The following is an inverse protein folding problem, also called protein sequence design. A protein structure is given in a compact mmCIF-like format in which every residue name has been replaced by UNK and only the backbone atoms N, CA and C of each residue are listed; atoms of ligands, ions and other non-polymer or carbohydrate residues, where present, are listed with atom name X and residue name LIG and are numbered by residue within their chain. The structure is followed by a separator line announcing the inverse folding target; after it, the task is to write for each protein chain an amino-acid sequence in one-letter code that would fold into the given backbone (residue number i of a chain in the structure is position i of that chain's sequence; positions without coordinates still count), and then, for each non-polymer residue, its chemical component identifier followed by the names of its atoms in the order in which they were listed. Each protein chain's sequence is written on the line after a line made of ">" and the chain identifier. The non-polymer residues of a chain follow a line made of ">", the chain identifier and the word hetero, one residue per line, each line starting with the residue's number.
data_IF_946170758232
#
_entry.id   IF_946170758232
#
_cell.length_a   1.000
_cell.length_b   1.000
_cell.length_c   1.000
_cell.angle_alpha   90.00
_cell.angle_beta   90.00
_cell.angle_gamma   90.00
#
_symmetry.space_group_name_H-M   'P 1'
#
loop_
_entity.id
_entity.type
_entity.pdbx_description
1 polymer ?
#
# COMPACT_ATOMS: atom_id res chain seq x y z
N UNK A 1 -8.18 -26.08 -15.11
CA UNK A 1 -9.79 -26.56 -14.39
C UNK A 1 -9.34 -26.49 -13.35
N UNK A 2 -10.73 -26.67 -12.75
CA UNK A 2 -10.53 -26.32 -10.78
C UNK A 2 -10.97 -28.02 -9.94
N UNK A 3 -10.45 -28.32 -9.38
CA UNK A 3 -10.08 -29.86 -8.43
C UNK A 3 -11.30 -29.21 -7.08
N UNK A 4 -12.35 -29.33 -7.08
CA UNK A 4 -13.11 -29.33 -5.73
C UNK A 4 -12.18 -30.14 -4.45
N UNK A 5 -11.37 -30.71 -4.58
CA UNK A 5 -10.89 -31.63 -3.72
C UNK A 5 -9.92 -32.18 -3.68
N UNK A 6 -8.75 -31.75 -3.04
CA UNK A 6 -8.47 -30.47 -2.06
C UNK A 6 -8.43 -29.41 -3.56
N UNK A 7 -9.49 -27.91 -3.21
CA UNK A 7 -10.05 -27.07 -3.93
C UNK A 7 -8.80 -26.59 -4.28
N UNK A 8 -8.23 -26.71 -5.54
CA UNK A 8 -7.31 -26.51 -6.50
C UNK A 8 -7.11 -26.14 -7.73
N UNK A 9 -6.83 -24.86 -8.29
CA UNK A 9 -6.39 -24.64 -9.82
C UNK A 9 -5.29 -25.35 -10.49
N UNK A 10 -5.95 -26.08 -11.62
CA UNK A 10 -4.61 -26.28 -12.74
C UNK A 10 -4.94 -25.47 -13.89
N UNK A 11 -4.23 -24.52 -14.40
CA UNK A 11 -3.95 -23.66 -14.92
C UNK A 11 -2.83 -24.40 -16.05
N UNK A 12 -2.47 -23.73 -17.36
CA UNK A 12 -1.56 -23.84 -18.28
C UNK A 12 -0.21 -22.91 -17.82
N UNK A 13 1.02 -23.94 -17.91
CA UNK A 13 2.01 -23.11 -17.84
C UNK A 13 2.65 -22.00 -18.67
N UNK A 14 2.78 -20.66 -18.45
CA UNK A 14 3.03 -19.96 -19.64
C UNK A 14 4.57 -19.71 -19.02
N UNK A 15 5.23 -19.98 -20.07
CA UNK A 15 6.78 -19.32 -19.84
C UNK A 15 6.97 -17.25 -19.94
N UNK A 16 7.87 -17.44 -19.42
CA UNK A 16 8.52 -15.81 -19.13
C UNK A 16 8.99 -15.42 -17.48
N UNK A 17 9.40 -14.28 -17.80
CA UNK A 17 9.69 -13.83 -16.11
C UNK A 17 8.59 -12.87 -15.47
N UNK A 18 8.71 -12.88 -14.05
CA UNK A 18 7.66 -12.31 -13.37
C UNK A 18 8.27 -11.57 -12.38
N UNK A 19 9.19 -10.82 -12.09
CA UNK A 19 10.43 -10.14 -11.42
C UNK A 19 10.54 -8.80 -12.65
N UNK A 20 9.82 -7.67 -12.32
CA UNK A 20 9.82 -6.74 -12.92
C UNK A 20 10.86 -5.86 -12.66
N UNK A 21 11.28 -5.88 -10.98
CA UNK A 21 12.72 -5.56 -10.35
C UNK A 21 14.18 -5.74 -11.67
N UNK A 22 14.35 -6.59 -11.97
CA UNK A 22 15.37 -6.88 -12.53
C UNK A 22 15.40 -6.31 -14.18
N UNK A 23 14.42 -5.89 -14.53
CA UNK A 23 14.51 -5.10 -15.88
C UNK A 23 15.58 -4.01 -15.85
N UNK A 24 16.57 -3.61 -16.40
CA UNK A 24 17.84 -2.67 -15.89
C UNK A 24 17.38 -1.73 -17.80
N UNK A 25 17.09 -2.30 -18.43
CA UNK A 25 16.94 -1.94 -19.87
C UNK A 25 15.77 -0.93 -19.83
N UNK A 26 15.38 0.45 -20.03
CA UNK A 26 14.46 1.45 -19.70
C UNK A 26 13.37 1.18 -20.91
N UNK A 27 13.93 1.14 -21.87
CA UNK A 27 13.53 1.01 -23.10
C UNK A 27 12.47 -0.81 -23.05
N UNK A 28 13.30 -1.49 -22.48
CA UNK A 28 12.61 -2.80 -21.96
C UNK A 28 11.17 -2.25 -20.99
N UNK A 29 11.51 -1.64 -20.47
CA UNK A 29 10.41 -1.40 -19.59
C UNK A 29 9.29 0.13 -20.02
N UNK A 30 9.95 0.44 -20.76
CA UNK A 30 8.82 1.60 -21.34
C UNK A 30 7.57 0.31 -22.64
N UNK A 31 8.60 -0.44 -23.23
CA UNK A 31 7.94 -0.98 -23.69
C UNK A 31 6.80 -2.09 -23.09
N UNK A 32 7.61 -2.87 -22.25
CA UNK A 32 6.45 -3.63 -21.47
C UNK A 32 5.17 -2.82 -20.80
N UNK A 33 5.41 -1.50 -20.16
CA UNK A 33 4.36 -0.79 -19.83
C UNK A 33 3.55 -0.38 -21.40
N UNK A 34 3.71 0.18 -22.34
CA UNK A 34 3.15 0.29 -23.44
C UNK A 34 2.24 -1.19 -23.90
N UNK A 35 2.62 -1.97 -23.96
CA UNK A 35 1.90 -3.26 -24.02
C UNK A 35 0.85 -3.51 -23.32
N UNK A 36 1.26 -3.43 -21.87
CA UNK A 36 0.02 -3.30 -20.58
C UNK A 36 -0.84 -2.36 -20.94
N UNK A 37 -1.17 -1.11 -20.89
CA UNK A 37 -1.50 0.09 -21.23
C UNK A 37 -2.73 -0.51 -22.68
N UNK A 38 -2.18 -1.08 -23.68
CA UNK A 38 -2.96 -2.66 -24.72
C UNK A 38 -3.42 -2.63 -23.91
N UNK A 39 -3.58 -4.42 -23.27
CA UNK A 39 -3.96 -4.91 -21.98
C UNK A 39 -4.98 -4.43 -21.60
N UNK A 40 -4.75 -3.52 -20.89
CA UNK A 40 -5.85 -2.51 -19.91
C UNK A 40 -6.88 -1.97 -20.72
N UNK A 41 -6.64 -1.21 -21.95
CA UNK A 41 -7.93 -1.03 -22.38
C UNK A 41 -8.56 -2.17 -23.27
N UNK A 42 -7.76 -3.27 -23.49
CA UNK A 42 -8.83 -4.24 -24.09
C UNK A 42 -9.57 -5.34 -22.64
N UNK A 43 -9.04 -5.52 -21.66
CA UNK A 43 -9.66 -5.61 -20.41
C UNK A 43 -10.91 -4.48 -19.96
N UNK A 44 -10.84 -3.15 -20.01
CA UNK A 44 -11.95 -1.76 -19.95
C UNK A 44 -12.53 -2.14 -21.04
N UNK A 45 -12.60 -3.20 -22.58
CA UNK A 45 -13.33 -2.96 -23.16
C UNK A 45 -14.86 -4.20 -23.05
N UNK A 46 -15.84 -3.04 -23.43
CA UNK A 46 -16.51 -3.89 -22.60
C UNK A 46 -17.65 -5.50 -23.39
N UNK A 47 -17.64 -6.62 -22.67
CA UNK A 47 -18.77 -7.26 -22.47
C UNK A 47 -18.66 -8.00 -21.30
N UNK A 48 -19.62 -6.84 -20.70
CA UNK A 48 -20.39 -7.20 -19.22
C UNK A 48 -21.66 -8.05 -19.05
N UNK A 49 -22.14 -8.54 -20.14
CA UNK A 49 -23.03 -9.23 -20.05
C UNK A 49 -22.38 -10.82 -20.45
N UNK A 50 -21.39 -11.04 -20.71
CA UNK A 50 -20.53 -12.58 -20.62
C UNK A 50 -20.13 -12.71 -19.28
N UNK A 51 -19.94 -11.72 -18.63
CA UNK A 51 -19.50 -11.61 -17.35
C UNK A 51 -20.41 -12.01 -16.39
N UNK A 52 -21.24 -10.89 -16.47
CA UNK A 52 -22.88 -11.28 -15.69
C UNK A 52 -23.23 -13.13 -15.82
N UNK A 53 -23.26 -13.00 -17.15
CA UNK A 53 -23.50 -14.42 -17.21
C UNK A 53 -22.83 -15.64 -16.60
N UNK A 54 -22.00 -15.49 -16.15
CA UNK A 54 -20.65 -16.18 -15.30
C UNK A 54 -20.82 -15.87 -13.91
N UNK A 55 -21.74 -15.02 -13.35
CA UNK A 55 -21.83 -15.13 -12.04
C UNK A 55 -21.60 -13.46 -11.47
N UNK A 56 -20.95 -12.80 -12.22
CA UNK A 56 -20.29 -11.79 -11.33
C UNK A 56 -21.12 -10.35 -11.47
N UNK A 57 -22.01 -10.12 -10.76
CA UNK A 57 -23.10 -9.31 -10.20
C UNK A 57 -22.47 -8.14 -10.69
N UNK A 58 -22.71 -6.84 -11.58
CA UNK A 58 -22.37 -5.67 -11.92
C UNK A 58 -22.85 -4.75 -10.26
N UNK A 59 -21.98 -3.54 -10.08
CA UNK A 59 -22.57 -3.01 -9.35
C UNK A 59 -24.10 -1.76 -9.43
N UNK A 60 -25.10 -1.64 -8.52
CA UNK A 60 -26.44 -1.81 -8.47
C UNK A 60 -26.46 -0.10 -8.08
N UNK A 61 -25.14 0.68 -7.69
CA UNK A 61 -25.64 1.68 -7.12
C UNK A 61 -23.96 2.56 -7.37
N UNK A 62 -23.70 3.89 -7.74
CA UNK A 62 -22.45 4.25 -7.60
C UNK A 62 -21.57 4.11 -6.55
N UNK A 63 -22.09 4.15 -4.91
CA UNK A 63 -21.90 4.03 -3.61
C UNK A 63 -21.37 2.31 -3.65
N UNK A 64 -21.90 1.40 -4.14
CA UNK A 64 -21.71 0.29 -4.10
C UNK A 64 -20.57 0.05 -4.72
N UNK A 65 -20.34 0.89 -6.28
CA UNK A 65 -19.58 0.79 -6.86
C UNK A 65 -17.93 0.89 -6.44
N UNK A 66 -18.00 1.81 -5.20
CA UNK A 66 -16.90 2.77 -5.14
C UNK A 66 -16.12 1.75 -4.01
N UNK A 67 -17.60 1.19 -2.79
CA UNK A 67 -17.29 0.87 -1.56
C UNK A 67 -17.76 -1.07 -1.05
N UNK A 68 -18.04 -1.69 -2.38
CA UNK A 68 -18.51 -2.85 -1.87
C UNK A 68 -17.11 -3.49 -1.06
N UNK A 69 -16.34 -3.58 -1.59
CA UNK A 69 -14.96 -4.21 -1.05
C UNK A 69 -14.08 -3.29 0.32
N UNK A 70 -14.54 -2.16 0.39
CA UNK A 70 -14.43 -1.66 1.88
C UNK A 70 -14.59 -2.19 2.99
N UNK A 71 -15.80 -2.72 2.83
CA UNK A 71 -16.83 -3.33 4.41
C UNK A 71 -16.59 -4.98 4.06
N UNK A 72 -15.51 -5.39 3.50
CA UNK A 72 -15.08 -6.26 3.78
C UNK A 72 -14.06 -6.56 4.43
N UNK A 73 -12.80 -5.48 4.18
CA UNK A 73 -11.43 -4.99 5.26
C UNK A 73 -11.87 -4.57 5.92
N UNK A 74 -12.77 -3.92 6.36
CA UNK A 74 -13.06 -3.02 7.93
C UNK A 74 -13.54 -4.40 8.91
N UNK A 75 -14.49 -5.49 8.19
CA UNK A 75 -14.80 -6.21 9.10
C UNK A 75 -14.32 -6.75 9.13
N UNK A 76 -12.84 -7.63 8.24
CA UNK A 76 -11.61 -8.25 8.92
C UNK A 76 -11.10 -7.23 10.03
N UNK A 77 -10.81 -6.04 9.41
CA UNK A 77 -10.14 -5.42 10.62
C UNK A 77 -10.58 -4.78 11.88
N UNK A 78 -11.77 -4.85 12.07
CA UNK A 78 -12.65 -4.70 13.35
C UNK A 78 -12.25 -5.58 14.03
N UNK A 79 -12.87 -7.16 13.42
CA UNK A 79 -12.68 -8.66 13.95
C UNK A 79 -11.25 -9.57 14.44
N UNK A 80 -10.22 -8.45 14.03
CA UNK A 80 -8.90 -8.81 14.24
C UNK A 80 -8.33 -8.19 15.26
N UNK A 81 -8.05 -6.67 15.41
CA UNK A 81 -7.38 -5.84 15.95
C UNK A 81 -8.23 -5.23 16.95
N UNK A 82 -7.28 -4.71 18.29
CA UNK A 82 -7.98 -4.19 19.49
C UNK A 82 -7.83 -2.82 19.18
N UNK A 83 -6.45 -2.42 19.02
CA UNK A 83 -6.23 -0.86 19.02
C UNK A 83 -6.17 -0.40 18.13
N UNK A 84 -7.32 0.56 17.98
CA UNK A 84 -7.59 1.29 16.81
C UNK A 84 -6.29 2.25 15.99
N UNK A 85 -6.41 2.29 14.85
CA UNK A 85 -5.63 3.30 14.49
C UNK A 85 -6.72 4.08 13.55
N UNK A 86 -6.23 5.36 13.69
CA UNK A 86 -7.01 6.44 13.68
C UNK A 86 -7.04 7.10 12.21
N UNK A 87 -5.82 6.86 11.53
CA UNK A 87 -5.59 6.90 9.87
C UNK A 87 -7.11 5.87 9.28
N UNK A 88 -6.73 4.56 9.70
CA UNK A 88 -7.82 3.49 9.34
C UNK A 88 -9.53 4.60 9.30
N UNK A 89 -9.72 4.95 10.96
CA UNK A 89 -11.24 5.33 10.78
C UNK A 89 -11.68 6.53 10.44
N UNK A 90 -10.48 7.29 10.01
CA UNK A 90 -10.59 8.44 9.38
C UNK A 90 -10.77 8.32 7.64
N UNK A 91 -10.01 7.23 7.25
CA UNK A 91 -10.10 7.14 5.49
C UNK A 91 -10.99 6.50 5.43
N UNK A 92 -11.85 5.57 5.89
CA UNK A 92 -12.85 4.99 5.97
C UNK A 92 -14.14 5.68 6.16
N UNK A 93 -14.37 6.73 6.65
CA UNK A 93 -15.32 8.05 6.80
C UNK A 93 -15.34 8.58 5.40
N UNK A 94 -13.96 9.47 5.10
CA UNK A 94 -13.56 10.14 4.07
C UNK A 94 -13.99 9.55 2.79
N UNK A 95 -13.63 7.96 2.60
CA UNK A 95 -14.16 7.27 1.30
C UNK A 95 -15.64 7.27 1.16
N UNK A 96 -16.55 7.04 2.25
CA UNK A 96 -18.16 6.74 2.55
C UNK A 96 -18.54 8.44 2.05
N UNK A 97 -17.89 9.41 2.34
CA UNK A 97 -18.07 10.92 2.27
C UNK A 97 -18.04 11.53 0.98
N UNK A 98 -16.86 10.78 0.03
CA UNK A 98 -16.06 11.04 -1.21
C UNK A 98 -16.72 9.83 -2.13
N UNK A 99 -17.48 9.05 -1.72
CA UNK A 99 -17.61 8.25 -3.49
C UNK A 99 -18.37 8.86 -4.33
N UNK A 100 -17.49 8.19 -5.78
CA UNK A 100 -18.10 9.04 -6.74
C UNK A 100 -20.24 8.91 -7.27
N UNK A 101 -20.18 9.72 -7.01
CA UNK A 101 -22.06 10.09 -7.46
C UNK A 101 -22.41 9.52 -8.70
N UNK A 102 -21.67 9.64 -9.56
CA UNK A 102 -22.27 8.91 -11.31
C UNK A 102 -21.21 7.72 -10.76
N UNK A 103 -22.04 6.59 -11.27
CA UNK A 103 -21.27 5.73 -12.03
C UNK A 103 -20.61 5.49 -13.59
N UNK A 104 -19.73 5.29 -13.37
CA UNK A 104 -18.29 5.27 -14.62
C UNK A 104 -19.10 3.74 -15.79
N UNK A 105 -18.60 3.78 -16.60
CA UNK A 105 -18.83 2.80 -18.03
C UNK A 105 -18.14 1.52 -17.03
N UNK A 106 -18.89 0.50 -16.72
CA UNK A 106 -18.67 -0.86 -16.26
C UNK A 106 -17.46 -1.43 -16.80
N UNK A 107 -16.55 -1.86 -16.22
CA UNK A 107 -15.68 -2.53 -17.16
C UNK A 107 -14.91 -4.11 -16.29
N UNK A 108 -14.72 -5.00 -16.75
CA UNK A 108 -13.67 -5.71 -15.84
C UNK A 108 -12.62 -5.39 -15.50
N UNK A 109 -12.31 -4.87 -13.76
CA UNK A 109 -11.42 -4.54 -13.01
C UNK A 109 -10.81 -5.98 -12.67
N UNK A 110 -9.05 -5.60 -12.72
CA UNK A 110 -8.86 -6.66 -12.01
C UNK A 110 -8.26 -6.71 -10.44
N UNK A 111 -8.09 -5.56 -9.63
CA UNK A 111 -8.49 -5.33 -8.50
C UNK A 111 -7.29 -5.36 -7.76
N UNK A 112 -6.04 -6.02 -8.57
CA UNK A 112 -4.84 -6.71 -8.39
C UNK A 112 -3.81 -6.01 -8.98
N UNK A 113 -4.43 -4.76 -9.87
CA UNK A 113 -3.28 -4.54 -11.43
C UNK A 113 -2.01 -3.91 -10.71
N UNK A 114 -0.93 -4.44 -11.70
CA UNK A 114 0.12 -3.94 -12.21
C UNK A 114 1.64 -5.05 -12.04
N UNK A 115 2.70 -4.65 -12.36
CA UNK A 115 3.81 -5.59 -12.88
C UNK A 115 4.44 -6.67 -11.86
N UNK A 116 3.69 -6.80 -10.81
CA UNK A 116 3.93 -8.08 -9.88
C UNK A 116 2.87 -9.24 -10.22
N UNK A 117 1.84 -8.62 -11.12
CA UNK A 117 0.83 -9.49 -11.47
C UNK A 117 1.00 -10.03 -13.18
N UNK A 118 1.97 -9.60 -13.60
CA UNK A 118 2.22 -10.18 -15.44
C UNK A 118 3.42 -10.93 -15.31
N UNK A 119 3.36 -11.94 -16.12
CA UNK A 119 4.81 -12.76 -16.63
C UNK A 119 4.86 -12.13 -18.59
N UNK A 120 6.17 -12.39 -18.60
CA UNK A 120 6.58 -11.49 -19.17
C UNK A 120 7.76 -11.69 -20.52
N UNK A 121 8.20 -11.89 -21.58
CA UNK A 121 9.06 -12.36 -22.24
C UNK A 121 9.75 -11.21 -23.13
N UNK A 122 11.03 -10.74 -23.00
CA UNK A 122 11.50 -9.44 -23.83
C UNK A 122 10.96 -8.59 -23.76
N UNK A 123 9.97 -7.77 -24.40
CA UNK A 123 9.10 -6.74 -24.64
C UNK A 123 7.98 -6.82 -24.57
N UNK A 124 7.50 -8.14 -24.28
CA UNK A 124 6.17 -8.41 -24.53
C UNK A 124 5.13 -9.20 -23.13
N UNK A 125 4.18 -8.86 -22.69
CA UNK A 125 3.34 -9.45 -21.32
C UNK A 125 2.54 -10.80 -22.49
N UNK A 126 2.89 -11.86 -21.39
CA UNK A 126 2.46 -13.11 -21.95
C UNK A 126 1.23 -13.32 -21.04
N UNK A 127 1.05 -13.04 -19.90
CA UNK A 127 -0.04 -13.48 -19.39
C UNK A 127 -0.36 -12.41 -18.07
N UNK A 128 -1.46 -12.15 -17.57
CA UNK A 128 -1.59 -11.12 -16.47
C UNK A 128 -2.27 -13.00 -15.80
N UNK A 129 -1.75 -12.59 -14.32
CA UNK A 129 -1.92 -13.85 -13.09
C UNK A 129 -3.12 -12.38 -12.49
N UNK A 130 -3.04 -13.35 -11.36
CA UNK A 130 -3.95 -13.08 -9.80
C UNK A 130 -5.20 -12.39 -10.35
N UNK A 131 -6.06 -13.18 -10.62
CA UNK A 131 -7.30 -12.57 -10.81
C UNK A 131 -8.53 -13.06 -9.27
N UNK A 132 -7.89 -12.92 -8.13
CA UNK A 132 -8.71 -13.22 -6.99
C UNK A 132 -9.55 -12.25 -6.29
N UNK A 133 -9.34 -10.98 -6.87
CA UNK A 133 -9.82 -9.71 -6.45
C UNK A 133 -10.78 -9.15 -8.01
N UNK A 134 -10.65 -10.14 -8.90
CA UNK A 134 -11.63 -9.62 -10.18
C UNK A 134 -13.16 -9.07 -9.99
N UNK A 135 -13.61 -8.22 -10.39
CA UNK A 135 -14.87 -7.86 -10.28
C UNK A 135 -15.36 -6.93 -11.44
N UNK A 136 -16.44 -6.83 -11.65
CA UNK A 136 -17.19 -5.44 -12.59
C UNK A 136 -17.17 -4.23 -11.79
N UNK A 137 -16.64 -3.34 -12.52
CA UNK A 137 -16.23 -2.25 -11.51
C UNK A 137 -15.76 -0.90 -12.38
N UNK A 138 -15.19 0.42 -11.85
CA UNK A 138 -14.64 1.52 -12.07
C UNK A 138 -13.20 1.15 -13.00
N UNK A 139 -13.34 1.38 -14.03
CA UNK A 139 -12.04 0.84 -14.94
C UNK A 139 -10.66 1.91 -14.36
N UNK A 140 -11.30 2.93 -13.28
CA UNK A 140 -9.95 3.97 -12.91
C UNK A 140 -9.12 3.40 -11.42
N UNK A 141 -9.88 2.45 -11.12
CA UNK A 141 -9.71 1.03 -9.89
C UNK A 141 -8.44 0.82 -10.44
N UNK A 142 -8.45 0.25 -11.05
CA UNK A 142 -7.32 -0.26 -12.47
C UNK A 142 -5.79 0.63 -12.29
N UNK A 143 -6.25 1.89 -12.69
CA UNK A 143 -5.41 2.58 -13.02
C UNK A 143 -4.51 3.52 -11.83
N UNK A 144 -5.37 3.50 -11.04
CA UNK A 144 -5.03 3.89 -9.16
C UNK A 144 -4.23 2.53 -8.11
N UNK A 145 -4.63 1.38 -8.80
CA UNK A 145 -3.73 0.23 -8.13
C UNK A 145 -2.50 0.22 -8.94
N UNK A 146 -2.20 0.70 -10.28
CA UNK A 146 -1.39 0.49 -11.01
C UNK A 146 -0.21 1.66 -10.95
N UNK A 147 -0.85 2.84 -10.35
CA UNK A 147 -0.42 4.08 -9.30
C UNK A 147 0.26 3.69 -7.61
N UNK A 148 -0.58 3.26 -7.33
CA UNK A 148 0.04 2.47 -6.15
C UNK A 148 1.06 1.80 -6.33
N UNK A 149 1.29 0.33 -6.96
CA UNK A 149 2.19 -0.54 -7.36
C UNK A 149 3.27 0.08 -8.11
N UNK A 150 3.30 1.07 -8.75
CA UNK A 150 4.33 2.06 -9.25
C UNK A 150 5.94 2.44 -8.20
N UNK A 151 4.86 2.32 -6.61
CA UNK A 151 5.78 2.79 -5.45
C UNK A 151 6.69 1.96 -4.89
N UNK A 152 6.41 0.27 -5.09
CA UNK A 152 6.96 -0.47 -4.89
C UNK A 152 7.41 -1.41 -6.19
N UNK A 153 6.91 -1.24 -7.31
CA UNK A 153 7.68 -1.51 -8.63
C UNK A 153 7.43 -0.82 -9.86
N UNK A 154 8.68 0.13 -10.03
CA UNK A 154 8.90 1.10 -10.13
C UNK A 154 8.60 1.02 -11.93
N UNK A 155 7.82 1.78 -12.79
CA UNK A 155 7.28 1.16 -13.71
C UNK A 155 7.82 2.88 -14.91
N UNK A 156 8.17 4.10 -14.32
CA UNK A 156 8.88 5.06 -14.99
C UNK A 156 7.75 6.13 -15.00
N UNK A 157 7.33 6.48 -15.88
CA UNK A 157 6.48 7.40 -15.81
C UNK A 157 4.78 7.40 -16.26
N UNK A 158 4.06 7.39 -14.51
CA UNK A 158 2.72 6.83 -14.45
C UNK A 158 2.14 7.57 -14.94
N UNK A 159 2.25 9.26 -15.30
CA UNK A 159 0.99 9.66 -16.01
C UNK A 159 1.34 9.63 -17.70
N UNK A 160 2.40 9.40 -17.92
CA UNK A 160 2.88 8.75 -19.27
C UNK A 160 1.71 7.66 -19.88
N UNK A 161 1.83 6.91 -18.63
CA UNK A 161 1.18 5.32 -18.81
C UNK A 161 -0.88 5.95 -19.31
N UNK A 162 -1.13 6.84 -18.50
CA UNK A 162 -2.01 7.33 -17.72
C UNK A 162 -2.62 8.04 -19.47
N UNK A 163 -1.85 8.64 -19.55
CA UNK A 163 -1.80 9.59 -20.47
C UNK A 163 -2.43 8.52 -22.08
N UNK A 164 -1.49 7.34 -22.28
CA UNK A 164 -1.42 6.19 -23.10
C UNK A 164 -2.84 5.80 -23.13
N UNK A 165 -2.97 4.75 -21.94
CA UNK A 165 -4.59 4.64 -21.67
C UNK A 165 -5.58 5.30 -22.11
N UNK A 166 -5.52 6.53 -22.00
CA UNK A 166 -6.66 7.55 -22.76
C UNK A 166 -6.53 8.20 -24.08
N UNK A 167 -5.56 7.53 -24.78
CA UNK A 167 -5.06 7.98 -26.03
C UNK A 167 -5.90 6.42 -26.72
N UNK A 168 -5.41 5.35 -26.15
CA UNK A 168 -5.95 4.00 -27.17
C UNK A 168 -7.15 3.90 -27.03
N UNK A 169 -7.77 4.04 -25.25
CA UNK A 169 -9.34 3.81 -25.24
C UNK A 169 -9.94 4.81 -25.82
N UNK A 170 -9.44 6.18 -26.46
CA UNK A 170 -10.47 6.91 -26.73
C UNK A 170 -11.59 7.78 -25.84
N UNK A 171 -10.92 7.32 -24.56
CA UNK A 171 -11.69 7.85 -23.16
C UNK A 171 -10.96 8.75 -22.27
N UNK A 172 -11.75 9.88 -21.92
CA UNK A 172 -11.19 10.98 -21.19
C UNK A 172 -10.85 10.30 -20.04
N UNK A 173 -9.78 10.17 -19.00
CA UNK A 173 -9.35 10.22 -17.12
C UNK A 173 -10.10 11.04 -16.68
N UNK A 174 -10.81 10.34 -15.88
CA UNK A 174 -11.80 10.94 -14.69
C UNK A 174 -10.38 11.24 -13.66
N UNK A 175 -9.96 11.95 -13.23
CA UNK A 175 -8.16 12.20 -12.30
C UNK A 175 -8.97 12.18 -10.80
N UNK A 176 -10.77 13.12 -10.68
CA UNK A 176 -11.17 12.41 -9.01
C UNK A 176 -11.24 11.51 -9.24
N UNK A 177 -11.60 10.74 -9.57
CA UNK A 177 -11.87 9.26 -9.67
C UNK A 177 -10.45 8.51 -9.16
N UNK A 178 -9.26 8.44 -10.12
CA UNK A 178 -8.20 7.70 -9.88
C UNK A 178 -7.75 8.54 -8.61
N UNK A 179 -8.22 9.70 -7.92
CA UNK A 179 -7.36 10.09 -6.70
C UNK A 179 -7.94 9.19 -5.71
N UNK A 180 -9.88 9.21 -5.86
CA UNK A 180 -10.34 8.67 -4.92
C UNK A 180 -9.77 7.05 -4.35
N UNK A 181 -10.28 6.61 -5.99
CA UNK A 181 -9.48 4.83 -5.76
C UNK A 181 -7.82 4.86 -5.08
N UNK A 182 -7.41 6.11 -5.58
CA UNK A 182 -5.43 5.66 -5.04
C UNK A 182 -5.95 5.83 -3.33
N UNK A 183 -6.63 6.49 -3.07
CA UNK A 183 -6.99 6.97 -1.26
C UNK A 183 -7.17 5.23 -1.01
N UNK A 184 -8.19 4.49 -1.66
CA UNK A 184 -8.76 3.19 -1.37
C UNK A 184 -7.83 2.65 -1.49
N UNK A 185 -7.10 2.71 -2.20
CA UNK A 185 -6.46 1.61 -2.70
C UNK A 185 -4.92 1.42 -2.04
N UNK A 186 -4.22 2.58 -1.23
CA UNK A 186 -3.52 2.88 0.11
C UNK A 186 -3.85 1.88 1.13
N UNK A 187 -5.28 2.09 1.50
CA UNK A 187 -5.83 2.19 3.04
C UNK A 187 -6.30 0.49 2.78
N UNK A 188 -6.18 0.23 2.20
CA UNK A 188 -6.36 -1.59 2.25
C UNK A 188 -5.07 -2.25 2.43
N UNK A 189 -3.98 -1.75 2.66
CA UNK A 189 -2.72 -2.52 3.05
C UNK A 189 -2.96 -2.43 4.51
N UNK A 190 -3.06 -0.93 5.45
CA UNK A 190 -2.67 -1.10 6.79
C UNK A 190 -4.19 -1.07 7.30
N UNK A 191 -5.28 -1.82 6.74
CA UNK A 191 -6.71 -2.35 6.95
C UNK A 191 -6.27 -3.77 6.87
N UNK A 192 -5.50 -4.32 6.16
CA UNK A 192 -5.44 -6.19 6.06
C UNK A 192 -3.95 -5.99 7.14
N UNK A 193 -3.21 -5.29 7.10
CA UNK A 193 -1.75 -5.67 8.23
C UNK A 193 -1.91 -4.92 9.69
N UNK A 194 -2.77 -3.99 9.86
CA UNK A 194 -2.81 -3.54 10.94
C UNK A 194 -3.64 -4.94 12.36
N UNK A 195 -3.79 -6.26 12.01
CA UNK A 195 -3.87 -6.94 12.43
C UNK A 195 -2.78 -7.90 12.73
N UNK A 196 -1.97 -7.98 11.79
CA UNK A 196 -0.31 -8.38 11.49
C UNK A 196 0.39 -7.97 12.79
N UNK A 197 0.52 -6.71 13.04
CA UNK A 197 1.00 -5.91 13.93
C UNK A 197 0.51 -5.59 15.42
N UNK A 198 -0.34 -6.77 15.89
CA UNK A 198 -0.75 -7.17 17.22
C UNK A 198 -0.30 -8.28 17.18
N UNK A 199 -0.28 -9.24 16.27
CA UNK A 199 -0.65 -10.83 16.14
C UNK A 199 1.24 -11.69 15.65
N UNK A 200 2.38 -10.72 16.24
CA UNK A 200 3.49 -11.51 15.25
C UNK A 200 3.56 -12.76 15.66
N UNK A 201 3.95 -13.36 14.53
CA UNK A 201 4.69 -14.79 14.30
C UNK A 201 5.89 -14.81 13.54
N UNK A 202 6.72 -15.97 14.57
CA UNK A 202 8.09 -15.62 14.04
C UNK A 202 8.70 -15.88 12.55
N UNK A 203 7.44 -17.38 11.86
CA UNK A 203 7.60 -17.94 10.77
C UNK A 203 7.26 -17.00 9.72
N UNK A 204 6.84 -15.54 9.74
CA UNK A 204 6.53 -14.92 8.63
C UNK A 204 7.32 -13.55 8.31
N UNK A 205 7.24 -12.90 7.69
CA UNK A 205 8.14 -11.41 6.71
C UNK A 205 8.01 -10.60 7.61
N UNK A 206 7.61 -10.43 9.29
CA UNK A 206 7.39 -8.86 9.75
C UNK A 206 8.29 -7.89 9.39
N UNK A 207 9.62 -7.63 9.35
CA UNK A 207 10.19 -6.88 8.56
C UNK A 207 9.79 -6.23 7.23
N UNK A 208 9.28 -7.28 6.64
CA UNK A 208 8.76 -6.62 5.27
C UNK A 208 7.03 -6.06 5.29
N UNK A 209 6.54 -6.54 6.45
CA UNK A 209 5.12 -6.46 6.55
C UNK A 209 4.87 -4.84 7.51
N UNK A 210 6.33 -4.40 7.91
CA UNK A 210 6.21 -3.37 9.12
C UNK A 210 6.68 -2.28 7.91
N UNK A 211 7.48 -2.56 7.22
CA UNK A 211 7.75 -1.75 5.54
C UNK A 211 6.69 -1.32 4.92
N UNK A 212 6.04 -2.26 4.44
CA UNK A 212 4.85 -2.13 3.88
C UNK A 212 3.52 -1.17 4.81
N UNK A 213 3.30 -1.80 6.08
CA UNK A 213 2.09 -0.80 6.90
C UNK A 213 2.96 0.57 6.98
N UNK A 214 3.61 0.93 7.37
CA UNK A 214 4.23 2.42 7.64
C UNK A 214 4.06 2.96 6.37
N UNK A 215 5.25 2.34 5.18
CA UNK A 215 4.97 3.16 3.88
C UNK A 215 3.43 3.25 3.19
N UNK A 216 2.51 2.27 3.49
CA UNK A 216 1.18 2.53 3.19
C UNK A 216 0.03 3.63 4.15
N UNK A 217 0.97 3.79 5.66
CA UNK A 217 0.00 4.70 6.41
C UNK A 217 0.74 5.87 5.69
N UNK A 218 1.55 6.31 5.37
CA UNK A 218 2.28 7.20 4.62
C UNK A 218 1.99 7.89 3.42
N UNK A 219 1.55 7.00 2.31
CA UNK A 219 0.93 7.29 1.24
C UNK A 219 -0.32 7.38 1.28
N UNK A 220 -0.99 6.39 2.23
CA UNK A 220 -2.35 6.89 2.44
C UNK A 220 -2.35 8.67 2.79
N UNK A 221 -1.67 8.91 3.51
CA UNK A 221 -1.85 10.38 3.75
C UNK A 221 -1.28 11.55 3.27
N UNK A 222 -0.87 10.87 2.38
CA UNK A 222 -0.33 11.91 0.79
C UNK A 222 -1.03 11.78 -0.49
N UNK A 223 -1.96 10.60 -0.15
CA UNK A 223 -2.56 10.67 -1.31
C UNK A 223 -4.00 10.97 -1.18
N UNK A 224 -4.79 11.36 0.35
CA UNK A 224 -5.82 12.20 1.11
C UNK A 224 -5.70 13.67 0.76
N UNK A 225 -4.34 14.08 1.33
CA UNK A 225 -3.38 15.54 1.13
C UNK A 225 -4.04 15.72 -0.70
N UNK A 226 -3.06 14.99 -1.42
CA UNK A 226 -3.41 14.84 -2.85
C UNK A 226 -5.35 15.60 -3.20
N UNK A 227 -5.99 14.17 -2.67
CA UNK A 227 -6.76 14.84 -3.05
C UNK A 227 -8.30 15.89 -2.14
N UNK A 228 -7.41 16.26 -1.12
CA UNK A 228 -8.46 17.04 -0.35
C UNK A 228 -7.57 18.91 -0.67
N UNK A 229 -6.22 18.78 -1.19
CA UNK A 229 -5.69 20.00 -1.87
C UNK A 229 -4.73 20.95 -0.69
N UNK A 230 -4.61 19.72 0.21
CA UNK A 230 -3.61 20.02 1.82
C UNK A 230 -2.18 19.61 1.59
N UNK A 231 -1.60 21.31 1.92
CA UNK A 231 -0.35 21.38 2.05
C UNK A 231 0.56 20.28 3.30
N UNK A 232 1.13 19.46 2.68
CA UNK A 232 1.96 18.75 3.94
C UNK A 232 3.38 19.25 4.20
N UNK A 233 3.55 19.64 5.42
CA UNK A 233 4.85 19.95 5.61
C UNK A 233 5.84 18.88 5.46
N UNK A 234 7.68 19.51 5.25
CA UNK A 234 8.32 18.44 5.18
C UNK A 234 8.99 18.09 6.53
N UNK A 235 9.12 17.11 7.26
CA UNK A 235 9.42 16.68 8.54
C UNK A 235 10.77 15.74 8.56
N UNK A 236 11.92 16.10 9.19
CA UNK A 236 13.10 15.98 9.48
C UNK A 236 12.87 15.24 10.99
N UNK A 237 13.28 13.52 10.99
CA UNK A 237 13.65 13.01 12.24
C UNK A 237 14.54 13.66 13.24
N UNK A 238 14.09 14.06 14.21
CA UNK A 238 15.39 14.42 15.20
C UNK A 238 16.53 12.78 14.99
N UNK A 239 18.14 14.37 15.36
CA UNK A 239 18.99 13.35 15.14
C UNK A 239 18.65 11.98 16.09
N UNK A 240 19.85 11.03 16.11
CA UNK A 240 19.53 9.68 16.92
C UNK A 240 20.41 9.65 18.07
N UNK A 241 19.81 9.82 19.71
CA UNK A 241 20.63 9.19 20.39
C UNK A 241 21.68 8.41 21.12
N UNK A 242 22.34 8.90 21.70
CA UNK A 242 23.82 7.92 21.94
C UNK A 242 23.18 6.64 23.05
N UNK A 243 22.51 5.35 22.43
CA UNK A 243 22.29 4.14 23.33
C UNK A 243 23.71 3.51 23.64
N UNK A 244 23.75 3.13 25.09
CA UNK A 244 24.52 1.92 25.82
C UNK A 244 24.60 0.52 24.96
N UNK A 245 23.33 0.52 24.14
CA UNK A 245 23.28 -0.88 23.28
C UNK A 245 23.96 -0.69 21.81
N UNK A 246 23.51 0.20 21.38
CA UNK A 246 23.97 0.70 20.14
C UNK A 246 25.16 0.10 19.53
N UNK A 247 26.17 -0.39 20.64
CA UNK A 247 27.79 -1.16 19.94
C UNK A 247 26.99 -2.74 19.56
N UNK A 248 26.41 -3.59 20.65
CA UNK A 248 25.30 -4.39 20.68
C UNK A 248 25.06 -4.48 19.07
N UNK A 249 23.93 -3.58 18.75
CA UNK A 249 23.51 -3.75 17.62
C UNK A 249 24.55 -3.94 16.58
N UNK A 250 25.41 -3.01 16.57
CA UNK A 250 26.31 -2.91 15.72
C UNK A 250 27.33 -4.19 15.15
N UNK A 251 27.94 -4.61 16.57
CA UNK A 251 28.47 -6.35 16.40
C UNK A 251 27.15 -7.30 16.04
N UNK A 252 26.18 -7.42 16.18
CA UNK A 252 25.19 -8.41 16.09
C UNK A 252 25.01 -8.13 14.44
N UNK A 253 24.80 -6.89 13.67
CA UNK A 253 24.96 -6.77 12.75
C UNK A 253 25.97 -7.16 11.34
N UNK A 254 27.11 -6.65 12.01
CA UNK A 254 28.22 -7.34 11.38
C UNK A 254 28.25 -8.98 11.78
N UNK A 255 28.29 -9.42 12.55
CA UNK A 255 28.23 -10.76 12.45
C UNK A 255 27.31 -11.56 11.29
N UNK A 256 26.13 -11.05 11.42
CA UNK A 256 24.85 -11.88 10.92
C UNK A 256 24.92 -11.06 9.09
N UNK A 257 25.61 -10.47 9.15
CA UNK A 257 25.95 -9.42 7.57
C UNK A 257 26.80 -9.93 6.84
N UNK A 258 28.11 -9.75 7.44
CA UNK A 258 29.19 -10.13 6.84
C UNK A 258 30.00 -11.55 6.95
N UNK A 259 29.16 -11.92 8.08
CA UNK A 259 30.26 -13.62 8.56
C UNK A 259 29.01 -14.53 7.74
N UNK A 260 28.00 -14.67 8.38
CA UNK A 260 27.05 -15.78 8.63
C UNK A 260 26.34 -15.72 6.62
N UNK A 261 25.39 -14.45 6.61
CA UNK A 261 25.01 -14.68 5.52
C UNK A 261 25.25 -14.93 4.28
N UNK A 262 26.61 -14.52 4.03
CA UNK A 262 27.53 -15.29 2.55
C UNK A 262 27.69 -16.46 2.70
N UNK A 263 27.54 -17.08 3.70
CA UNK A 263 28.12 -18.20 4.13
C UNK A 263 26.85 -19.71 4.15
N UNK A 264 25.30 -18.56 4.02
CA UNK A 264 24.08 -19.26 3.85
C UNK A 264 23.67 -20.09 2.16
N UNK A 265 23.87 -21.34 1.59
CA UNK A 265 23.75 -21.46 0.69
C UNK A 265 22.22 -21.63 -0.29
N UNK A 266 21.58 -21.88 0.62
CA UNK A 266 20.03 -22.03 0.53
C UNK A 266 19.29 -20.68 0.75
N UNK A 267 18.20 -20.89 -0.41
CA UNK A 267 18.22 -19.19 -1.13
C UNK A 267 16.96 -18.15 0.33
N UNK A 268 15.82 -19.89 0.46
CA UNK A 268 15.33 -19.60 1.63
C UNK A 268 15.66 -18.92 2.97
N UNK A 269 16.73 -19.50 3.42
CA UNK A 269 17.49 -19.37 4.43
C UNK A 269 18.21 -17.87 4.80
N UNK A 270 18.35 -17.54 3.13
CA UNK A 270 19.73 -16.44 2.95
C UNK A 270 18.37 -15.40 2.55
N UNK A 271 17.58 -15.42 2.79
CA UNK A 271 16.18 -14.34 2.91
C UNK A 271 15.31 -14.13 3.76
N UNK A 272 15.19 -15.55 4.36
CA UNK A 272 15.09 -15.47 6.22
C UNK A 272 15.97 -14.70 6.89
N UNK A 273 17.17 -14.89 6.53
CA UNK A 273 18.52 -13.96 7.50
C UNK A 273 18.44 -12.43 6.80
N UNK A 274 17.89 -12.08 5.68
CA UNK A 274 17.67 -10.95 5.48
C UNK A 274 17.08 -10.03 6.25
N UNK A 275 15.51 -10.53 6.52
CA UNK A 275 14.53 -10.18 6.95
C UNK A 275 14.94 -10.27 8.62
N UNK A 276 15.76 -10.80 9.20
CA UNK A 276 16.26 -10.55 10.15
C UNK A 276 16.99 -9.61 10.44
N UNK A 277 18.20 -9.20 9.61
CA UNK A 277 18.78 -8.34 9.83
C UNK A 277 17.99 -7.09 9.56
N UNK A 278 16.94 -6.70 8.93
CA UNK A 278 16.14 -5.51 8.71
C UNK A 278 15.58 -5.22 9.93
N UNK A 279 14.91 -6.93 10.77
CA UNK A 279 14.32 -6.35 12.28
C UNK A 279 15.29 -6.15 13.28
N UNK A 280 16.70 -5.90 13.03
CA UNK A 280 17.64 -6.10 14.51
C UNK A 280 18.33 -4.47 13.96
N UNK A 281 17.80 -3.86 12.74
CA UNK A 281 18.48 -2.56 12.36
C UNK A 281 16.73 -2.14 12.88
N UNK A 282 15.96 -2.31 12.51
CA UNK A 282 14.45 -1.54 12.81
C UNK A 282 14.41 -1.33 14.66
N UNK A 283 14.89 -2.67 15.48
CA UNK A 283 15.31 -2.33 16.90
C UNK A 283 16.35 -1.50 17.13
N UNK A 284 17.44 -1.37 16.44
CA UNK A 284 18.99 -0.06 16.76
C UNK A 284 17.90 1.18 16.94
N UNK A 285 17.19 1.34 15.60
CA UNK A 285 16.62 2.22 15.23
C UNK A 285 15.40 3.20 16.37
N UNK A 286 14.33 1.85 17.22
CA UNK A 286 13.86 2.07 18.00
C UNK A 286 14.66 2.35 19.12
N UNK A 287 15.53 1.72 19.73
CA UNK A 287 16.27 1.92 20.39
C UNK A 287 16.80 3.59 20.82
N UNK A 288 17.45 4.42 19.37
CA UNK A 288 18.32 5.43 19.80
C UNK A 288 17.08 6.80 19.03
N UNK A 289 15.99 6.15 18.31
CA UNK A 289 14.93 7.07 17.92
C UNK A 289 13.55 7.74 18.68
N UNK A 290 13.10 6.19 19.17
CA UNK A 290 11.87 5.58 20.01
C UNK A 290 11.53 6.98 20.71
N UNK A 291 12.35 7.00 21.92
CA UNK A 291 11.60 7.93 22.90
C UNK A 291 11.86 9.13 22.38
N UNK A 292 12.64 9.89 21.39
CA UNK A 292 12.18 11.14 21.21
C UNK A 292 11.03 10.88 20.30
N UNK A 293 11.24 10.53 19.32
CA UNK A 293 9.77 10.62 18.05
C UNK A 293 8.64 10.24 19.21
N UNK A 294 8.35 8.97 20.29
CA UNK A 294 7.20 8.73 21.05
C UNK A 294 6.85 10.48 21.88
N UNK A 295 8.09 10.86 22.31
CA UNK A 295 7.64 12.66 23.01
C UNK A 295 7.24 13.47 22.08
N UNK A 296 7.75 13.61 20.90
CA UNK A 296 7.30 14.27 19.85
C UNK A 296 5.75 14.54 19.53
N UNK A 297 5.16 13.02 19.06
CA UNK A 297 3.85 12.54 19.33
C UNK A 297 3.18 13.02 19.91
N UNK A 298 3.20 12.38 21.49
CA UNK A 298 2.56 12.91 22.34
C UNK A 298 2.46 14.27 22.69
N UNK A 299 3.29 15.09 21.94
CA UNK A 299 3.33 16.72 22.36
C UNK A 299 2.24 17.00 21.31
N UNK A 300 2.54 16.47 19.97
CA UNK A 300 1.77 16.79 18.39
C UNK A 300 -0.03 16.32 19.38
N UNK A 301 -0.23 15.60 19.54
CA UNK A 301 -1.41 14.63 19.82
C UNK A 301 -1.98 15.75 21.27
N UNK A 302 -1.16 16.34 22.14
CA UNK A 302 -1.91 17.21 22.89
C UNK A 302 -2.29 18.16 22.26
N UNK A 303 -1.59 19.03 21.67
CA UNK A 303 -2.13 19.87 20.74
C UNK A 303 -3.51 19.79 19.79
N UNK A 304 -3.91 18.51 19.05
CA UNK A 304 -4.81 18.22 18.70
C UNK A 304 -6.13 17.85 19.94
N UNK A 305 -5.48 17.60 20.54
CA UNK A 305 -7.04 16.90 21.92
C UNK A 305 -6.81 17.50 23.17
N UNK A 306 -6.25 19.02 23.06
CA UNK A 306 -5.99 19.72 24.19
C UNK A 306 -5.22 19.26 25.58
N UNK A 307 -5.17 18.34 25.42
CA UNK A 307 -4.00 17.58 26.66
C UNK A 307 -3.22 16.31 26.61
N UNK A 308 -2.13 16.84 26.96
CA UNK A 308 -1.04 15.96 26.59
C UNK A 308 -1.23 14.31 27.04
N UNK A 309 -1.70 13.29 26.35
CA UNK A 309 -1.91 11.70 26.91
C UNK A 309 -0.46 11.30 27.73
N UNK A 310 -0.89 10.47 28.69
CA UNK A 310 0.40 9.92 29.02
C UNK A 310 0.99 8.55 28.62
N UNK A 311 0.80 7.94 27.45
CA UNK A 311 1.34 7.01 26.92
C UNK A 311 0.31 6.60 25.06
N UNK A 312 1.15 6.89 24.50
CA UNK A 312 0.38 6.61 22.80
C UNK A 312 -0.74 6.06 22.95
N UNK A 313 -0.40 4.84 23.55
CA UNK A 313 -1.86 4.08 23.46
C UNK A 313 -3.08 4.87 23.85
N UNK A 314 -3.18 5.23 25.21
CA UNK A 314 -3.78 6.99 25.10
C UNK A 314 -3.88 7.29 24.21
N UNK A 315 -3.49 8.28 24.01
CA UNK A 315 -3.04 9.24 22.69
C UNK A 315 -3.84 8.59 21.61
N UNK A 316 -3.48 7.48 20.88
CA UNK A 316 -4.22 6.97 19.84
C UNK A 316 -6.04 6.73 19.94
N UNK A 317 -6.20 6.00 21.09
CA UNK A 317 -7.26 5.81 21.65
C UNK A 317 -8.52 7.18 21.70
N UNK A 318 -7.56 8.34 22.13
CA UNK A 318 -8.29 9.32 22.39
C UNK A 318 -8.29 10.39 20.82
N UNK A 319 -7.33 10.02 19.84
CA UNK A 319 -7.60 10.69 18.90
C UNK A 319 -8.55 10.26 17.85
N UNK A 320 -8.66 8.56 18.10
CA UNK A 320 -9.41 7.95 17.34
C UNK A 320 -11.50 8.27 17.69
N UNK A 321 -11.25 8.56 18.75
CA UNK A 321 -12.83 9.20 18.97
C UNK A 321 -12.86 10.71 18.54
N UNK A 322 -11.57 11.72 18.65
CA UNK A 322 -11.77 12.79 17.80
C UNK A 322 -11.94 12.60 16.45
N UNK A 323 -11.59 11.79 15.59
CA UNK A 323 -11.34 11.31 14.42
C UNK A 323 -13.02 11.10 14.16
N UNK A 324 -13.94 10.28 14.87
CA UNK A 324 -15.08 9.73 14.95
C UNK A 324 -15.98 10.92 15.39
N UNK A 325 -15.77 11.87 15.78
CA UNK A 325 -16.42 12.91 16.45
C UNK A 325 -16.38 13.89 15.55
N UNK A 326 -15.39 14.36 14.90
CA UNK A 326 -14.76 15.73 14.66
C UNK A 326 -13.93 15.21 13.10
N UNK A 327 -13.53 14.45 12.68
CA UNK A 327 -12.83 14.61 11.57
C UNK A 327 -13.22 14.96 10.27
N UNK A 328 -14.13 14.76 9.64
CA UNK A 328 -14.60 15.68 8.58
C UNK A 328 -14.61 17.55 8.77
N UNK A 329 -14.80 17.53 9.93
CA UNK A 329 -14.20 18.91 10.39
C UNK A 329 -12.68 19.34 10.55
N UNK A 330 -12.11 18.47 10.69
CA UNK A 330 -10.80 19.05 11.02
C UNK A 330 -9.53 18.29 9.95
N UNK A 331 -9.77 18.03 8.71
CA UNK A 331 -9.47 17.27 8.10
C UNK A 331 -8.01 17.58 8.12
N UNK A 332 -7.72 19.15 7.71
CA UNK A 332 -6.48 19.61 7.17
C UNK A 332 -5.24 19.02 8.42
N UNK A 333 -5.92 19.22 9.82
CA UNK A 333 -5.01 18.70 11.24
C UNK A 333 -4.83 17.69 10.75
N UNK A 334 -5.83 16.51 10.57
CA UNK A 334 -5.47 15.05 10.88
C UNK A 334 -4.72 14.51 10.02
N UNK A 335 -4.90 15.30 8.63
CA UNK A 335 -4.10 14.39 7.48
C UNK A 335 -2.41 14.78 7.96
N UNK A 336 -1.91 16.11 8.11
CA UNK A 336 -1.01 16.58 8.54
C UNK A 336 -0.44 15.49 9.59
N UNK A 337 -0.97 15.42 10.56
CA UNK A 337 -0.69 14.46 11.80
C UNK A 337 -0.70 13.30 10.97
N UNK A 338 -1.11 12.29 10.33
CA UNK A 338 -1.30 10.84 10.27
C UNK A 338 -0.10 11.16 9.31
N UNK A 339 0.29 12.10 8.32
CA UNK A 339 1.46 12.03 7.93
C UNK A 339 2.28 11.75 8.47
N UNK A 340 3.10 13.07 9.65
CA UNK A 340 3.97 13.17 10.44
C UNK A 340 3.90 11.95 11.03
N UNK A 341 3.22 11.54 11.40
CA UNK A 341 2.97 9.82 12.36
C UNK A 341 3.48 8.24 11.54
N UNK A 342 3.24 8.54 10.37
CA UNK A 342 4.03 7.54 9.51
C UNK A 342 5.06 7.67 9.25
N UNK A 343 5.85 9.29 8.86
CA UNK A 343 7.30 9.70 8.66
C UNK A 343 8.11 9.31 10.08
N UNK A 344 7.42 9.08 11.12
CA UNK A 344 8.03 8.59 12.84
C UNK A 344 8.02 7.41 12.31
N UNK A 345 7.07 6.66 12.37
CA UNK A 345 7.64 5.02 12.19
C UNK A 345 8.25 4.96 10.98
N UNK A 346 8.23 5.33 9.93
CA UNK A 346 9.18 5.45 8.61
C UNK A 346 10.70 5.70 9.02
N UNK A 347 10.98 6.73 10.01
CA UNK A 347 12.42 6.93 10.97
C UNK A 347 13.03 5.71 11.36
N UNK A 348 11.93 5.07 11.93
CA UNK A 348 12.36 3.96 12.63
C UNK A 348 12.76 2.36 11.86
N UNK A 349 12.00 2.62 10.52
CA UNK A 349 12.12 1.63 9.75
C UNK A 349 13.61 1.83 8.29
N UNK A 350 14.33 3.20 8.79
CA UNK A 350 15.28 3.56 7.85
C UNK A 350 16.22 2.82 7.70
N UNK A 351 16.59 2.19 6.28
CA UNK A 351 17.77 1.09 6.13
C UNK A 351 16.99 -0.42 5.76
N UNK A 352 15.55 -0.22 6.82
CA UNK A 352 15.06 -1.91 6.75
C UNK A 352 13.49 -1.93 5.63
N UNK A 353 13.57 -0.81 5.12
CA UNK A 353 12.07 -0.83 4.48
C UNK A 353 11.91 -1.60 2.93
N UNK A 354 13.58 -2.36 2.72
CA UNK A 354 13.55 -3.13 1.77
C UNK A 354 13.15 -2.49 0.36
N UNK A 355 12.72 -2.67 -0.46
CA UNK A 355 11.99 -2.22 -1.94
C UNK A 355 11.07 -0.77 -1.34
N UNK A 356 10.73 -0.85 -0.58
CA UNK A 356 10.00 0.21 0.10
C UNK A 356 10.76 1.78 0.41
N UNK A 357 12.01 1.53 0.54
CA UNK A 357 12.89 2.53 1.25
C UNK A 357 13.37 4.13 0.53
N UNK A 358 12.77 3.81 -1.10
CA UNK A 358 13.11 5.59 -1.82
C UNK A 358 11.54 5.22 -2.61
N UNK A 359 10.83 3.94 -2.25
CA UNK A 359 9.27 4.62 -2.60
C UNK A 359 8.89 6.37 -2.70
N UNK A 360 8.17 6.71 -4.18
CA UNK A 360 7.66 7.87 -3.72
C UNK A 360 6.13 7.62 -4.81
N UNK A 361 5.20 8.28 -4.13
CA UNK A 361 3.75 8.86 -5.00
C UNK A 361 3.97 9.71 -5.73
N UNK A 362 4.05 9.37 -6.99
CA UNK A 362 3.94 10.28 -8.25
C UNK A 362 2.89 11.03 -8.38
N UNK A 363 2.88 12.30 -8.25
CA UNK A 363 1.54 13.38 -8.49
C UNK A 363 0.69 13.09 -9.86
N UNK A 364 -0.75 13.31 -9.77
CA UNK A 364 -1.91 13.38 -10.91
C UNK A 364 -2.17 14.30 -11.45
#
# INVERSE_FOLDING_TARGET
>A
GFCPDPPAILMEFVEGRDDFHQIRDAAQREALMHHFMEILVRQHAPDTDRFTALGLAPPQSPEAFALDDLAVWERAYERATREPVPLITFTCDWLRRHAPRKMAEIAMVQGDTGPGNFIFDGRRIRAITDWEMAHLGDPMEDLALLRSRDMYYPIGNVRACFELYSKLSGRPLDLAAIRYYTVKAMIIVPLSLAPVMENLDARTEHAEWIAQYVFYERTTAEALAESLEIELEPYEPPDPEPSPRAPLYEILLENLRDEQLPAIQDQYRSFRMQMTLRLALHLRNADRLGPLLDAQELDEMGQLLDRRPANLREGRRALDRLVREQGARREAELVRYFHRHALRAQALMRGAMGMAEHSVLQPL
#
